data_IF_722106734807
#
_entry.id   IF_722106734807
#
_cell.length_a   1.000
_cell.length_b   1.000
_cell.length_c   1.000
_cell.angle_alpha   90.00
_cell.angle_beta   90.00
_cell.angle_gamma   90.00
#
_symmetry.space_group_name_H-M   'P 1'
#
loop_
_entity.id
_entity.type
_entity.pdbx_description
1 polymer ?
#
# COMPACT_ATOMS: atom_id res chain seq x y z
N UNK A 1 -23.25 -2.47 -3.57
CA UNK A 1 -22.33 -3.36 -4.88
C UNK A 1 -23.27 -3.62 -6.32
N UNK A 2 -22.68 -2.68 -7.35
CA UNK A 2 -23.30 -2.26 -8.73
C UNK A 2 -22.49 -3.34 -9.72
N UNK A 3 -21.66 -4.10 -9.60
CA UNK A 3 -21.26 -5.04 -10.55
C UNK A 3 -22.18 -6.05 -10.84
N UNK A 4 -21.93 -6.34 -12.77
CA UNK A 4 -22.88 -6.61 -13.45
C UNK A 4 -22.08 -7.77 -14.12
N UNK A 5 -22.43 -9.15 -14.13
CA UNK A 5 -21.68 -10.40 -14.65
C UNK A 5 -21.72 -9.92 -16.59
N UNK A 6 -20.46 -10.21 -17.19
CA UNK A 6 -20.13 -9.83 -18.05
C UNK A 6 -20.42 -8.65 -18.91
N UNK A 7 -20.17 -7.33 -17.70
CA UNK A 7 -20.42 -5.33 -18.16
C UNK A 7 -19.37 -5.63 -18.68
N UNK A 8 -19.47 -4.61 -19.84
CA UNK A 8 -17.78 -3.67 -20.30
C UNK A 8 -18.02 -2.49 -19.86
N UNK A 9 -16.64 -1.58 -19.45
CA UNK A 9 -16.49 -0.58 -20.06
C UNK A 9 -17.46 0.64 -20.54
N UNK A 10 -17.91 -0.12 -21.45
CA UNK A 10 -19.24 0.79 -22.22
C UNK A 10 -20.30 0.81 -21.97
N UNK A 11 -20.87 -0.47 -21.09
CA UNK A 11 -21.79 -0.73 -20.36
C UNK A 11 -22.16 0.18 -19.00
N UNK A 12 -20.43 0.09 -18.29
CA UNK A 12 -20.85 0.53 -17.45
C UNK A 12 -20.80 2.22 -17.45
N UNK A 13 -20.16 2.66 -18.13
CA UNK A 13 -20.78 4.15 -18.59
C UNK A 13 -22.14 4.36 -19.05
N UNK A 14 -22.00 4.17 -19.63
CA UNK A 14 -23.92 4.16 -20.12
C UNK A 14 -24.76 3.93 -18.96
N UNK A 15 -24.45 3.12 -17.79
CA UNK A 15 -26.13 3.08 -16.56
C UNK A 15 -24.26 3.99 -15.34
N UNK A 16 -23.80 4.54 -15.24
CA UNK A 16 -22.68 5.16 -14.71
C UNK A 16 -24.00 6.11 -14.06
N UNK A 17 -24.34 7.03 -14.53
CA UNK A 17 -25.43 8.07 -13.81
C UNK A 17 -26.64 7.46 -12.49
N UNK A 18 -27.06 6.03 -12.88
CA UNK A 18 -28.25 5.65 -12.32
C UNK A 18 -27.86 4.98 -11.24
N UNK A 19 -26.76 4.27 -11.77
CA UNK A 19 -26.40 3.05 -10.68
C UNK A 19 -25.13 3.92 -10.04
N UNK A 20 -24.64 4.62 -9.98
CA UNK A 20 -23.12 4.87 -9.01
C UNK A 20 -23.49 6.62 -8.80
N UNK A 21 -23.72 7.70 -9.60
CA UNK A 21 -24.02 9.02 -9.34
C UNK A 21 -24.77 9.55 -8.51
N UNK A 22 -26.34 9.05 -9.21
CA UNK A 22 -27.53 9.25 -8.65
C UNK A 22 -27.53 9.00 -7.05
N UNK A 23 -26.84 7.74 -6.48
CA UNK A 23 -26.78 7.61 -5.16
C UNK A 23 -25.79 8.13 -4.09
N UNK A 24 -25.55 9.41 -4.41
CA UNK A 24 -24.21 10.10 -3.68
C UNK A 24 -23.16 9.57 -2.66
N UNK A 25 -22.81 8.47 -3.92
CA UNK A 25 -21.28 7.51 -2.91
C UNK A 25 -20.33 8.43 -2.37
N UNK A 26 -20.18 8.00 -0.97
CA UNK A 26 -18.76 8.63 -0.27
C UNK A 26 -17.67 8.35 -0.92
N UNK A 27 -17.41 7.08 -1.99
CA UNK A 27 -15.91 6.19 -3.05
C UNK A 27 -16.46 5.48 -3.08
N UNK A 28 -15.69 4.93 -4.75
CA UNK A 28 -15.91 4.23 -5.36
C UNK A 28 -15.18 3.73 -5.55
N UNK A 29 -15.34 1.97 -5.68
CA UNK A 29 -14.38 1.01 -5.98
C UNK A 29 -14.42 0.54 -7.22
N UNK A 30 -13.34 0.26 -8.44
CA UNK A 30 -13.54 0.19 -9.46
C UNK A 30 -12.65 -1.12 -10.17
N UNK A 31 -13.05 -2.29 -10.86
CA UNK A 31 -12.33 -3.30 -11.64
C UNK A 31 -13.20 -3.32 -12.81
N UNK A 32 -12.64 -3.32 -14.06
CA UNK A 32 -13.42 -2.95 -15.27
C UNK A 32 -12.66 -2.87 -16.24
N UNK A 33 -12.83 -3.72 -17.59
CA UNK A 33 -12.02 -3.91 -18.68
C UNK A 33 -12.30 -5.55 -19.44
N UNK A 34 -12.29 -6.10 -18.66
CA UNK A 34 -11.57 -7.81 -18.91
C UNK A 34 -12.37 -7.92 -19.90
N UNK A 35 -13.57 -8.16 -19.53
CA UNK A 35 -15.14 -8.28 -20.53
C UNK A 35 -15.02 -7.98 -22.27
N UNK A 36 -14.72 -6.52 -21.88
CA UNK A 36 -14.56 -5.64 -22.97
C UNK A 36 -13.13 -6.68 -24.16
N UNK A 37 -12.09 -6.98 -23.32
CA UNK A 37 -10.96 -7.86 -24.43
C UNK A 37 -12.19 -9.23 -24.81
N UNK A 38 -13.06 -9.90 -24.67
CA UNK A 38 -13.96 -11.03 -24.97
C UNK A 38 -14.63 -10.44 -25.82
N UNK A 39 -15.13 -9.51 -25.87
CA UNK A 39 -15.96 -8.72 -27.27
C UNK A 39 -15.23 -7.86 -28.25
N UNK A 40 -13.60 -7.85 -28.06
CA UNK A 40 -13.00 -7.97 -28.95
C UNK A 40 -12.48 -6.08 -28.90
N UNK A 41 -13.03 -5.40 -27.70
CA UNK A 41 -12.57 -3.98 -27.90
C UNK A 41 -10.77 -3.74 -27.47
N UNK A 42 -10.49 -2.67 -27.92
CA UNK A 42 -8.97 -2.74 -27.89
C UNK A 42 -8.59 -1.99 -26.29
N UNK A 43 -7.42 -2.29 -25.85
CA UNK A 43 -7.17 -1.43 -24.99
C UNK A 43 -7.22 -0.07 -24.72
N UNK A 44 -6.91 0.64 -25.79
CA UNK A 44 -7.48 1.84 -25.94
C UNK A 44 -8.63 2.49 -26.05
N UNK A 45 -9.74 1.64 -26.17
CA UNK A 45 -11.02 1.77 -26.45
C UNK A 45 -11.79 1.64 -24.68
N UNK A 46 -10.96 0.82 -24.15
CA UNK A 46 -11.34 0.43 -22.52
C UNK A 46 -10.90 1.61 -21.78
N UNK A 47 -9.84 1.87 -22.23
CA UNK A 47 -9.22 3.28 -21.50
C UNK A 47 -9.74 4.67 -21.79
N UNK A 48 -10.18 4.62 -23.02
CA UNK A 48 -11.25 5.73 -23.22
C UNK A 48 -11.92 6.15 -22.55
N UNK A 49 -12.92 4.88 -22.51
CA UNK A 49 -14.18 4.48 -21.91
C UNK A 49 -14.01 4.84 -20.40
N UNK A 50 -12.89 4.30 -19.73
CA UNK A 50 -12.55 4.77 -18.19
C UNK A 50 -12.80 6.26 -18.25
N UNK A 51 -12.02 7.00 -18.66
CA UNK A 51 -11.29 8.62 -19.16
C UNK A 51 -12.73 8.93 -19.03
N UNK A 52 -13.85 8.51 -19.80
CA UNK A 52 -15.17 9.14 -19.85
C UNK A 52 -15.81 9.11 -18.52
N UNK A 53 -15.76 7.82 -17.78
CA UNK A 53 -16.22 7.29 -16.34
C UNK A 53 -15.46 8.68 -15.49
N UNK A 54 -14.35 8.09 -15.29
CA UNK A 54 -13.64 9.38 -14.54
C UNK A 54 -14.35 10.73 -14.65
N UNK A 55 -14.42 11.22 -15.67
CA UNK A 55 -14.57 12.73 -15.94
C UNK A 55 -15.85 12.68 -15.30
N UNK A 56 -16.60 12.09 -15.77
CA UNK A 56 -17.76 12.13 -15.05
C UNK A 56 -18.03 12.21 -13.28
N UNK A 57 -17.26 11.10 -12.74
CA UNK A 57 -17.26 11.04 -11.40
C UNK A 57 -16.87 12.91 -11.19
N UNK A 58 -15.52 12.82 -11.78
CA UNK A 58 -15.31 14.38 -11.21
C UNK A 58 -16.32 15.56 -11.42
N UNK A 59 -17.16 15.44 -12.66
CA UNK A 59 -18.44 16.31 -12.59
C UNK A 59 -19.02 16.01 -11.59
N UNK A 60 -19.72 15.05 -11.42
CA UNK A 60 -20.12 14.58 -9.73
C UNK A 60 -20.04 15.22 -8.92
N UNK A 61 -18.71 15.04 -8.66
CA UNK A 61 -17.73 15.27 -7.23
C UNK A 61 -16.63 15.05 -7.53
N UNK A 62 -15.58 16.38 -7.64
CA UNK A 62 -14.31 16.87 -7.83
C UNK A 62 -13.38 16.14 -7.07
N UNK A 63 -13.73 15.84 -5.92
CA UNK A 63 -12.96 15.16 -4.77
C UNK A 63 -13.22 13.66 -4.24
N UNK A 64 -14.49 13.02 -5.47
CA UNK A 64 -15.14 11.83 -4.96
C UNK A 64 -13.61 10.83 -4.59
N UNK A 65 -13.38 10.21 -3.80
CA UNK A 65 -12.28 9.08 -3.88
C UNK A 65 -12.59 8.30 -4.49
N UNK A 66 -11.88 7.83 -5.67
CA UNK A 66 -11.79 6.18 -6.69
C UNK A 66 -10.74 5.17 -6.02
N UNK A 67 -11.01 4.14 -5.89
CA UNK A 67 -10.11 3.08 -5.79
C UNK A 67 -10.19 2.12 -7.07
N UNK A 68 -9.15 2.35 -7.49
CA UNK A 68 -9.07 1.49 -9.05
C UNK A 68 -7.90 0.61 -8.98
N UNK A 69 -8.83 -0.84 -9.21
CA UNK A 69 -8.43 -1.99 -9.25
C UNK A 69 -7.33 -1.63 -10.09
N UNK A 70 -6.39 -2.92 -10.90
CA UNK A 70 -5.76 -3.14 -12.13
C UNK A 70 -6.69 -4.37 -12.07
N UNK A 71 -6.81 -4.75 -13.42
CA UNK A 71 -7.96 -5.68 -14.25
C UNK A 71 -6.52 -6.75 -13.70
N UNK A 72 -7.83 -7.98 -13.09
CA UNK A 72 -7.08 -9.28 -13.58
C UNK A 72 -6.51 -9.99 -14.41
N UNK A 73 -5.52 -10.45 -13.85
CA UNK A 73 -5.24 -11.89 -15.44
C UNK A 73 -6.09 -12.78 -15.63
N UNK A 74 -5.75 -13.19 -16.76
CA UNK A 74 -6.96 -14.23 -17.51
C UNK A 74 -6.09 -15.11 -17.91
N UNK A 75 -6.30 -15.50 -19.11
CA UNK A 75 -5.47 -16.72 -20.02
C UNK A 75 -6.13 -16.02 -21.53
N UNK A 76 -4.92 -16.69 -22.35
CA UNK A 76 -5.49 -16.59 -23.71
C UNK A 76 -6.26 -17.54 -24.61
N UNK A 77 -6.81 -18.41 -23.67
CA UNK A 77 -8.13 -19.47 -23.78
C UNK A 77 -8.90 -19.12 -23.70
N UNK A 78 -9.40 -17.63 -22.97
CA UNK A 78 -10.54 -16.93 -22.57
C UNK A 78 -10.38 -15.83 -23.16
N UNK A 79 -10.22 -15.65 -24.37
CA UNK A 79 -9.60 -14.57 -25.15
C UNK A 79 -8.99 -12.78 -24.65
N UNK A 80 -8.41 -13.16 -23.47
CA UNK A 80 -8.20 -11.86 -22.85
C UNK A 80 -6.05 -12.47 -22.11
N UNK A 81 -5.90 -12.02 -23.31
CA UNK A 81 -4.26 -12.19 -23.39
C UNK A 81 -3.72 -11.33 -22.53
N UNK A 82 -2.55 -11.96 -21.75
CA UNK A 82 -2.02 -11.30 -20.44
C UNK A 82 -0.90 -9.76 -21.05
N UNK A 83 -0.44 -10.07 -22.41
CA UNK A 83 -0.38 -8.23 -22.87
C UNK A 83 -1.55 -7.27 -23.08
N UNK A 84 -2.47 -7.53 -23.49
CA UNK A 84 -3.33 -6.66 -23.91
C UNK A 84 -4.12 -6.22 -22.16
N UNK A 85 -4.66 -6.98 -21.08
CA UNK A 85 -4.58 -6.87 -19.99
C UNK A 85 -3.71 -5.35 -19.32
N UNK A 86 -2.18 -5.97 -19.71
CA UNK A 86 -1.06 -5.36 -19.08
C UNK A 86 -1.45 -3.87 -19.67
N UNK A 87 -1.61 -3.86 -21.01
CA UNK A 87 -1.71 -2.60 -21.72
C UNK A 87 -2.98 -1.75 -20.66
N UNK A 88 -4.10 -2.63 -20.95
CA UNK A 88 -5.03 -1.79 -20.14
C UNK A 88 -4.48 -1.13 -18.67
N UNK A 89 -3.90 -1.99 -17.61
CA UNK A 89 -3.85 -1.63 -16.71
C UNK A 89 -2.43 -0.12 -16.59
N UNK A 90 -1.30 -0.18 -17.92
CA UNK A 90 -0.63 0.78 -18.02
C UNK A 90 -1.58 1.98 -18.22
N UNK A 91 -2.71 2.03 -19.44
CA UNK A 91 -3.50 2.45 -19.85
C UNK A 91 -4.19 3.35 -18.72
N UNK A 92 -4.49 2.60 -17.42
CA UNK A 92 -5.37 3.32 -16.75
C UNK A 92 -4.39 4.45 -15.55
N UNK A 93 -3.56 3.53 -15.89
CA UNK A 93 -2.14 4.21 -14.52
C UNK A 93 -1.67 5.53 -15.00
N UNK A 94 -1.35 5.48 -16.42
CA UNK A 94 -1.27 7.05 -17.21
C UNK A 94 -2.73 7.54 -17.07
N UNK A 95 -3.48 7.28 -17.35
CA UNK A 95 -5.32 8.58 -16.76
C UNK A 95 -5.39 8.80 -15.92
N UNK A 96 -4.73 8.12 -14.43
CA UNK A 96 -4.78 8.72 -12.87
C UNK A 96 -3.81 9.64 -12.66
N UNK A 97 -2.25 9.70 -13.48
CA UNK A 97 -1.15 9.83 -12.78
C UNK A 97 -1.41 11.30 -12.21
N UNK A 98 -1.94 11.78 -12.43
CA UNK A 98 -2.17 13.41 -11.94
C UNK A 98 -3.28 13.79 -10.77
N UNK A 99 -4.02 12.63 -10.85
CA UNK A 99 -5.61 12.54 -10.13
C UNK A 99 -4.97 11.97 -8.34
N UNK A 100 -5.15 13.47 -7.81
CA UNK A 100 -5.10 12.64 -6.28
C UNK A 100 -6.17 12.12 -5.30
N UNK A 101 -7.34 12.15 -6.10
CA UNK A 101 -8.50 11.47 -5.33
C UNK A 101 -8.40 10.02 -6.06
N UNK A 102 -7.78 9.34 -7.06
CA UNK A 102 -7.49 8.01 -7.11
C UNK A 102 -6.56 7.42 -6.73
N UNK A 103 -6.73 6.10 -5.97
CA UNK A 103 -5.59 5.06 -5.59
C UNK A 103 -5.61 4.06 -6.60
N UNK A 104 -4.49 3.81 -7.19
CA UNK A 104 -4.44 2.40 -7.77
C UNK A 104 -4.24 1.54 -7.06
N UNK A 105 -4.80 0.47 -6.90
CA UNK A 105 -4.39 -0.57 -6.21
C UNK A 105 -3.36 -1.80 -7.42
N UNK A 106 -2.30 -2.50 -7.55
CA UNK A 106 -1.54 -3.39 -8.58
C UNK A 106 -1.83 -4.80 -8.20
N UNK A 107 -3.25 -4.98 -8.12
CA UNK A 107 -4.04 -6.20 -8.43
C UNK A 107 -3.83 -7.61 -9.20
N UNK A 108 -3.65 -6.93 -10.21
CA UNK A 108 -3.24 -8.03 -11.10
C UNK A 108 -1.75 -8.27 -10.78
N UNK A 109 -0.89 -8.40 -9.85
CA UNK A 109 0.61 -8.81 -9.35
C UNK A 109 0.33 -10.02 -8.29
N UNK A 110 -1.26 -9.69 -7.79
CA UNK A 110 -1.48 -11.04 -6.68
C UNK A 110 -2.06 -12.22 -7.24
N UNK A 111 -2.30 -12.14 -8.75
CA UNK A 111 -3.23 -13.01 -9.12
C UNK A 111 -2.45 -13.69 -10.25
N UNK A 112 -1.57 -12.79 -10.88
CA UNK A 112 -0.68 -13.40 -12.24
C UNK A 112 0.41 -14.48 -11.84
N UNK A 113 0.49 -15.41 -12.51
CA UNK A 113 1.36 -16.49 -12.63
C UNK A 113 2.86 -16.10 -13.04
N UNK A 114 3.75 -16.49 -13.22
CA UNK A 114 5.30 -16.42 -14.24
C UNK A 114 5.04 -16.39 -15.67
N UNK A 115 3.47 -16.52 -16.20
CA UNK A 115 3.48 -16.73 -17.90
C UNK A 115 2.84 -15.24 -17.81
N UNK A 116 2.11 -14.07 -16.77
CA UNK A 116 1.37 -13.46 -16.70
C UNK A 116 -0.45 -14.02 -17.04
N UNK A 117 -0.85 -15.16 -16.96
CA UNK A 117 -1.70 -15.89 -16.72
C UNK A 117 -2.74 -16.08 -14.95
N UNK A 118 -3.90 -15.78 -15.00
CA UNK A 118 -4.81 -16.24 -13.72
C UNK A 118 -3.74 -17.53 -13.04
N UNK A 119 -3.57 -17.13 -12.06
CA UNK A 119 -3.04 -18.55 -11.25
C UNK A 119 -4.31 -19.62 -10.92
N UNK A 120 -4.38 -20.96 -11.47
CA UNK A 120 -5.60 -21.81 -11.71
C UNK A 120 -6.21 -22.24 -10.06
N UNK A 121 -5.27 -21.90 -9.22
CA UNK A 121 -5.29 -22.65 -7.56
C UNK A 121 -6.15 -21.49 -7.16
N UNK A 122 -6.32 -19.88 -7.79
CA UNK A 122 -7.52 -18.98 -7.54
C UNK A 122 -8.32 -18.79 -8.23
N UNK A 123 -8.33 -18.70 -9.28
CA UNK A 123 -9.40 -18.33 -10.52
C UNK A 123 -9.21 -19.93 -11.41
N UNK A 124 -10.17 -20.65 -10.44
CA UNK A 124 -10.04 -22.40 -11.42
C UNK A 124 -10.89 -22.68 -12.78
N UNK A 125 -11.74 -21.62 -13.19
CA UNK A 125 -11.96 -21.09 -14.87
C UNK A 125 -10.98 -20.10 -15.57
N UNK A 126 -9.72 -20.08 -14.71
CA UNK A 126 -8.87 -18.96 -15.52
C UNK A 126 -9.38 -17.67 -15.64
N UNK A 127 -10.67 -17.18 -14.94
CA UNK A 127 -11.10 -15.60 -14.84
C UNK A 127 -11.64 -15.21 -13.68
N UNK A 128 -12.55 -16.33 -13.17
CA UNK A 128 -13.19 -16.07 -11.20
C UNK A 128 -12.64 -16.30 -10.44
N UNK A 129 -12.57 -15.34 -9.24
CA UNK A 129 -11.38 -15.56 -8.45
C UNK A 129 -12.53 -16.42 -7.52
N UNK A 130 -11.87 -17.83 -6.67
CA UNK A 130 -12.70 -18.71 -5.49
C UNK A 130 -12.08 -17.85 -4.37
N UNK A 131 -13.25 -18.28 -3.61
CA UNK A 131 -12.97 -17.79 -1.75
C UNK A 131 -11.78 -17.14 -2.28
N UNK A 132 -10.57 -18.16 -1.68
CA UNK A 132 -8.97 -17.59 -1.94
C UNK A 132 -8.84 -16.67 -2.61
N UNK A 133 -8.66 -16.24 -3.42
CA UNK A 133 -8.82 -15.05 -4.54
C UNK A 133 -9.65 -13.93 -3.91
N UNK A 134 -11.03 -13.69 -3.57
CA UNK A 134 -11.27 -13.15 -3.28
C UNK A 134 -10.78 -12.04 -1.76
N UNK A 135 -11.00 -13.28 -0.47
CA UNK A 135 -10.14 -13.05 0.67
C UNK A 135 -8.52 -11.90 0.16
N UNK A 136 -7.87 -12.47 -0.80
CA UNK A 136 -6.76 -11.71 -1.32
C UNK A 136 -6.95 -10.57 -1.43
N UNK A 137 -8.29 -10.14 -2.46
CA UNK A 137 -8.67 -8.96 -2.88
C UNK A 137 -9.35 -8.22 -2.05
N UNK A 138 -10.02 -8.92 -0.92
CA UNK A 138 -10.33 -8.10 -0.10
C UNK A 138 -9.21 -7.19 0.95
N UNK A 139 -8.35 -7.80 1.39
CA UNK A 139 -7.16 -7.81 1.98
C UNK A 139 -6.19 -6.64 1.16
N UNK A 140 -5.96 -6.67 0.17
CA UNK A 140 -5.41 -5.66 -0.85
C UNK A 140 -6.36 -4.05 -0.64
N UNK A 141 -7.31 -3.98 -0.67
CA UNK A 141 -8.57 -3.27 -0.81
C UNK A 141 -8.44 -2.53 0.56
N UNK A 142 -8.37 -3.44 2.11
CA UNK A 142 -8.54 -3.03 3.24
C UNK A 142 -7.98 -1.55 3.39
N UNK A 143 -6.42 -1.95 3.68
CA UNK A 143 -5.44 -0.73 3.94
C UNK A 143 -6.27 0.58 3.11
N UNK A 144 -6.57 0.44 1.84
CA UNK A 144 -7.07 1.98 1.32
C UNK A 144 -8.07 2.37 1.76
N UNK A 145 -9.11 1.30 2.11
CA UNK A 145 -10.13 1.54 2.87
C UNK A 145 -10.52 2.37 4.03
N UNK A 146 -9.05 2.00 4.64
CA UNK A 146 -9.01 2.21 5.81
C UNK A 146 -8.39 3.96 6.34
N UNK A 147 -7.54 4.16 5.23
CA UNK A 147 -7.28 5.49 4.63
C UNK A 147 -8.49 6.93 4.52
N UNK A 148 -9.35 5.64 3.59
CA UNK A 148 -10.38 6.27 3.04
C UNK A 148 -11.29 7.08 4.28
N UNK A 149 -11.29 6.20 5.39
CA UNK A 149 -12.30 6.32 6.89
C UNK A 149 -13.11 5.89 6.32
N UNK A 150 -13.32 4.68 5.39
CA UNK A 150 -14.34 3.59 5.38
C UNK A 150 -14.09 2.25 6.74
N UNK A 151 -13.18 2.08 7.05
CA UNK A 151 -12.60 1.01 8.14
C UNK A 151 -11.75 1.53 8.79
N UNK A 152 -11.98 0.75 9.94
CA UNK A 152 -10.82 1.40 11.32
C UNK A 152 -10.47 2.69 11.37
N UNK A 153 -11.92 3.64 11.87
CA UNK A 153 -12.23 4.58 12.38
C UNK A 153 -11.79 5.24 13.52
N UNK A 154 -11.48 4.21 14.27
CA UNK A 154 -11.19 4.35 15.97
C UNK A 154 -9.88 4.56 15.97
N UNK A 155 -9.11 5.52 16.72
CA UNK A 155 -7.47 5.46 17.48
C UNK A 155 -7.31 4.36 18.14
N UNK A 156 -5.98 3.67 17.55
CA UNK A 156 -5.53 2.68 18.61
C UNK A 156 -5.64 2.77 19.91
N UNK A 157 -6.07 1.81 20.73
CA UNK A 157 -5.69 2.06 21.98
C UNK A 157 -4.55 1.25 22.69
N UNK A 158 -3.83 1.12 22.21
CA UNK A 158 -2.76 0.18 22.51
C UNK A 158 -1.72 0.99 23.13
N UNK A 159 -1.28 0.79 24.51
CA UNK A 159 -0.42 0.42 25.71
C UNK A 159 0.75 -0.13 25.41
N UNK A 160 1.98 0.73 24.97
CA UNK A 160 3.40 0.14 25.28
C UNK A 160 3.32 -0.56 26.25
N UNK A 161 4.61 -2.41 26.15
CA UNK A 161 4.63 -2.93 27.21
C UNK A 161 5.75 -2.19 28.28
N UNK A 162 5.92 -2.44 29.26
CA UNK A 162 6.80 -2.03 30.66
C UNK A 162 8.08 -1.94 29.94
N UNK A 163 8.44 -0.76 30.00
CA UNK A 163 9.90 -0.04 30.12
C UNK A 163 9.73 0.07 28.25
N UNK A 164 9.29 -0.34 27.52
CA UNK A 164 9.06 0.41 26.11
C UNK A 164 8.58 1.85 26.23
N UNK A 165 8.98 2.87 25.37
CA UNK A 165 8.79 3.89 25.04
C UNK A 165 7.57 4.32 23.61
N UNK A 166 6.97 4.55 23.62
CA UNK A 166 5.89 4.89 22.34
C UNK A 166 7.04 6.14 21.34
N UNK A 167 7.44 6.03 20.26
CA UNK A 167 7.73 6.87 19.26
C UNK A 167 6.56 7.13 18.61
N UNK A 168 5.51 7.17 18.43
CA UNK A 168 4.20 7.47 17.68
C UNK A 168 2.98 7.51 18.66
N UNK A 169 2.42 8.80 18.69
CA UNK A 169 1.45 8.57 19.76
C UNK A 169 0.70 9.76 19.36
N UNK A 170 0.05 10.09 17.96
CA UNK A 170 -1.61 9.96 17.53
C UNK A 170 -0.66 10.73 16.22
N UNK A 171 0.07 11.82 16.60
CA UNK A 171 0.49 12.30 15.53
C UNK A 171 2.28 12.60 15.22
N UNK A 172 2.40 13.18 14.18
CA UNK A 172 4.09 13.53 14.29
C UNK A 172 4.73 13.76 14.97
N UNK A 173 4.73 14.33 16.07
CA UNK A 173 5.27 14.56 16.96
C UNK A 173 6.69 14.28 17.29
N UNK A 174 7.38 14.22 17.05
CA UNK A 174 8.82 13.64 17.58
C UNK A 174 9.62 13.06 16.13
N UNK A 175 9.02 13.24 15.13
CA UNK A 175 9.10 13.04 13.84
C UNK A 175 9.40 14.23 12.31
N UNK A 176 10.68 14.12 11.62
CA UNK A 176 11.17 15.13 11.20
C UNK A 176 11.62 14.63 9.67
N UNK A 177 11.71 15.86 8.21
CA UNK A 177 12.59 15.19 7.19
C UNK A 177 14.05 15.56 8.05
N UNK A 178 14.86 15.23 7.54
CA UNK A 178 16.43 15.08 7.24
C UNK A 178 17.23 15.55 5.94
N UNK A 179 18.53 16.33 6.07
CA UNK A 179 19.36 15.93 4.66
C UNK A 179 19.51 14.48 4.93
N UNK A 180 20.01 13.65 3.92
CA UNK A 180 20.24 12.17 3.54
C UNK A 180 21.32 12.10 3.43
N UNK A 181 22.29 13.32 3.25
CA UNK A 181 23.92 13.11 3.32
C UNK A 181 24.10 13.25 5.27
N UNK A 182 24.11 15.06 5.38
CA UNK A 182 24.16 15.48 6.30
C UNK A 182 23.55 14.81 7.89
N UNK A 183 22.46 14.38 7.68
CA UNK A 183 21.23 14.43 8.96
C UNK A 183 20.89 15.18 9.60
N UNK A 184 21.28 16.28 8.83
CA UNK A 184 20.48 17.30 9.68
C UNK A 184 19.07 17.70 9.58
N UNK A 185 18.27 17.93 10.58
CA UNK A 185 17.35 18.09 10.84
C UNK A 185 16.94 19.30 9.88
N UNK A 186 15.76 19.34 8.85
CA UNK A 186 14.93 20.01 7.61
C UNK A 186 13.86 21.02 8.19
N UNK A 187 13.08 20.12 8.29
CA UNK A 187 11.95 20.40 9.02
C UNK A 187 10.99 19.17 10.19
N UNK A 188 9.93 19.87 11.12
CA UNK A 188 10.01 19.14 12.20
C UNK A 188 8.34 19.48 12.12
N UNK A 189 7.53 17.99 12.53
CA UNK A 189 5.90 17.86 13.07
C UNK A 189 5.67 18.16 13.81
N UNK A 190 5.52 19.04 14.99
CA UNK A 190 5.36 18.87 16.32
C UNK A 190 3.32 19.28 16.36
N UNK A 191 2.67 18.14 16.96
CA UNK A 191 1.07 18.57 16.88
C UNK A 191 0.45 18.30 15.14
N UNK A 192 1.36 18.20 13.88
CA UNK A 192 0.47 17.82 12.66
C UNK A 192 0.36 16.64 12.69
N UNK A 193 -0.96 16.55 12.18
CA UNK A 193 -1.64 14.90 11.57
C UNK A 193 -0.68 14.46 9.96
N UNK A 194 0.45 15.86 9.40
CA UNK A 194 0.58 15.59 8.28
C UNK A 194 1.67 16.00 8.31
N UNK A 195 2.81 15.61 6.90
CA UNK A 195 4.00 16.00 6.68
C UNK A 195 3.65 16.76 5.36
N UNK A 196 4.33 18.67 5.57
CA UNK A 196 4.76 19.26 4.65
C UNK A 196 4.17 18.84 2.87
N UNK A 197 4.53 17.59 3.12
CA UNK A 197 4.68 17.09 1.71
C UNK A 197 3.42 16.31 1.52
N UNK A 198 2.74 15.82 2.52
CA UNK A 198 1.36 15.06 2.24
C UNK A 198 1.63 13.68 2.75
N UNK A 199 3.35 13.14 2.47
CA UNK A 199 3.85 11.81 2.06
C UNK A 199 3.44 10.73 3.45
N UNK A 200 3.01 11.47 4.46
CA UNK A 200 3.12 11.11 5.97
C UNK A 200 1.87 11.40 6.52
N UNK A 201 0.69 10.91 7.09
CA UNK A 201 -0.26 11.17 7.42
C UNK A 201 -0.41 9.96 8.70
N UNK A 202 -0.26 10.96 9.82
CA UNK A 202 -0.91 10.02 11.02
C UNK A 202 -2.45 9.88 11.20
N UNK A 203 -2.98 8.99 11.35
CA UNK A 203 -4.80 8.72 11.56
C UNK A 203 -4.84 7.24 12.03
N UNK A 204 -5.71 7.77 12.92
CA UNK A 204 -6.46 6.64 13.71
C UNK A 204 -5.25 5.64 14.41
N UNK A 205 -4.18 6.08 15.39
CA UNK A 205 -3.20 5.48 15.73
C UNK A 205 -2.74 4.85 14.47
N UNK A 206 -2.53 4.84 13.53
CA UNK A 206 -1.32 4.56 12.45
C UNK A 206 -0.58 5.57 11.52
N UNK A 207 0.61 5.62 11.25
CA UNK A 207 1.37 6.15 10.40
C UNK A 207 1.01 5.98 8.86
N UNK A 208 0.45 6.54 8.25
CA UNK A 208 0.15 6.41 6.97
C UNK A 208 1.33 6.43 5.83
N UNK A 209 1.78 5.99 5.24
CA UNK A 209 2.41 6.50 4.45
C UNK A 209 2.30 6.65 2.62
N UNK A 210 1.35 7.47 1.88
CA UNK A 210 0.65 7.65 1.01
C UNK A 210 1.15 7.95 -0.04
N UNK A 211 0.92 6.72 -1.55
CA UNK A 211 1.30 6.40 -2.86
C UNK A 211 1.16 8.00 -3.14
N UNK A 212 2.20 8.83 -3.60
CA UNK A 212 1.86 9.47 -4.68
C UNK A 212 1.54 9.99 -5.94
N UNK A 213 0.26 10.44 -6.79
CA UNK A 213 0.22 10.21 -7.91
C UNK A 213 0.31 9.95 -8.96
N UNK A 214 2.29 10.58 -9.29
CA UNK A 214 2.78 9.96 -9.93
C UNK A 214 3.53 8.18 -9.57
N UNK A 215 2.35 7.83 -8.55
CA UNK A 215 2.89 6.37 -8.22
C UNK A 215 4.27 5.94 -7.71
N UNK A 216 5.84 6.75 -8.23
CA UNK A 216 6.69 6.25 -7.27
C UNK A 216 7.52 7.62 -7.21
N UNK A 217 7.63 8.00 -5.35
CA UNK A 217 8.82 8.91 -5.18
C UNK A 217 9.21 8.48 -3.68
N UNK A 218 10.55 8.61 -3.72
CA UNK A 218 11.37 8.13 -2.49
C UNK A 218 11.29 9.07 -1.87
N UNK A 219 10.66 8.82 0.05
CA UNK A 219 10.77 10.07 0.57
C UNK A 219 10.97 9.38 2.26
N UNK A 220 11.66 10.07 3.37
CA UNK A 220 11.87 9.44 4.18
C UNK A 220 11.75 10.18 5.44
N UNK A 221 10.71 9.71 6.39
CA UNK A 221 10.73 10.22 7.30
C UNK A 221 11.77 9.88 8.96
N UNK A 222 12.22 10.68 9.58
CA UNK A 222 13.19 10.42 10.22
C UNK A 222 12.61 10.43 12.09
N UNK A 223 12.88 9.87 13.04
CA UNK A 223 12.88 10.32 14.81
C UNK A 223 13.59 11.38 14.38
N UNK A 224 13.29 12.61 15.45
CA UNK A 224 13.65 13.86 15.87
C UNK A 224 14.98 13.54 16.86
N UNK A 225 14.77 12.56 17.42
CA UNK A 225 15.93 11.39 18.67
C UNK A 225 16.68 10.67 18.25
N UNK A 226 18.14 10.74 18.17
CA UNK A 226 19.13 9.53 17.69
C UNK A 226 19.14 8.62 19.28
N UNK A 227 19.31 7.35 18.80
CA UNK A 227 19.49 6.33 19.71
C UNK A 227 20.74 5.88 19.95
N UNK A 228 21.44 5.53 20.78
CA UNK A 228 22.91 4.95 20.87
C UNK A 228 22.79 3.65 22.09
N UNK A 229 23.41 2.58 21.74
CA UNK A 229 23.80 1.58 23.03
C UNK A 229 22.50 0.79 22.63
N UNK A 230 22.12 -0.41 23.66
CA UNK A 230 21.71 -1.42 23.43
C UNK A 230 20.42 -1.42 23.30
N UNK A 231 19.32 -1.70 22.74
CA UNK A 231 17.89 -1.25 22.72
C UNK A 231 16.91 -2.60 21.90
N UNK A 232 15.53 -2.59 22.04
CA UNK A 232 15.12 -3.33 21.26
C UNK A 232 13.89 -2.27 20.86
N UNK A 233 14.00 -2.31 19.17
CA UNK A 233 12.43 -1.41 18.68
C UNK A 233 11.69 -2.47 18.63
N UNK A 234 10.33 -2.42 18.54
CA UNK A 234 8.57 -3.02 17.90
C UNK A 234 8.16 -1.96 17.13
N UNK A 235 7.49 -2.61 16.31
CA UNK A 235 6.94 -2.02 15.46
C UNK A 235 5.86 -3.19 14.50
N UNK A 236 4.31 -2.27 14.04
CA UNK A 236 3.80 -3.07 13.20
C UNK A 236 3.24 -2.60 12.08
N UNK A 237 3.94 -3.15 10.64
CA UNK A 237 3.59 -2.84 9.44
C UNK A 237 2.52 -3.45 8.67
N UNK A 238 1.43 -2.92 7.61
CA UNK A 238 0.83 -3.74 6.99
C UNK A 238 1.36 -2.72 5.33
N UNK A 239 1.78 -3.96 4.00
CA UNK A 239 1.51 -2.75 2.77
C UNK A 239 0.43 -3.10 1.90
N UNK A 240 0.16 -2.67 1.36
CA UNK A 240 -0.41 -3.20 -0.37
C UNK A 240 0.42 -3.34 -1.37
N UNK A 241 -0.20 -4.27 -2.11
CA UNK A 241 0.07 -4.98 -3.01
C UNK A 241 1.50 -4.28 -3.91
N UNK A 242 2.48 -5.29 -3.89
CA UNK A 242 3.89 -5.03 -4.45
C UNK A 242 4.33 -3.28 -3.67
N UNK A 243 4.02 -2.72 -2.67
CA UNK A 243 4.64 -1.76 -1.87
C UNK A 243 5.97 -2.11 -1.45
N UNK A 244 6.81 -1.09 -1.65
CA UNK A 244 8.11 -1.38 -1.70
C UNK A 244 8.50 0.26 -0.66
N UNK A 245 9.21 -0.55 0.30
CA UNK A 245 9.55 1.00 1.66
C UNK A 245 10.60 -0.06 2.53
N UNK A 246 11.12 0.76 3.71
CA UNK A 246 12.16 0.03 4.56
C UNK A 246 11.78 0.73 6.29
N UNK A 247 12.60 0.50 6.92
CA UNK A 247 12.61 0.92 8.23
C UNK A 247 14.31 1.22 8.21
N UNK A 248 14.35 2.22 8.88
CA UNK A 248 15.76 2.93 9.01
C UNK A 248 16.26 2.28 10.60
N UNK A 249 17.46 2.08 10.46
CA UNK A 249 17.82 1.61 12.49
C UNK A 249 19.30 2.43 11.88
N UNK A 250 19.41 3.79 12.50
CA UNK A 250 20.77 4.45 12.92
C UNK A 250 21.11 4.20 11.37
N UNK A 251 20.31 4.72 10.31
CA UNK A 251 20.47 5.12 9.35
C UNK A 251 20.66 3.74 8.16
N UNK A 252 20.99 2.75 7.98
CA UNK A 252 21.00 1.26 7.39
C UNK A 252 19.48 1.18 7.59
N UNK A 253 18.98 0.88 6.19
CA UNK A 253 17.91 0.41 5.73
C UNK A 253 17.46 -1.08 6.14
N UNK A 254 16.78 -1.91 6.70
CA UNK A 254 15.99 -3.11 6.74
C UNK A 254 14.46 -2.73 5.32
N UNK A 255 14.54 -3.97 5.18
CA UNK A 255 13.52 -4.21 3.95
C UNK A 255 12.21 -4.33 4.88
N UNK A 256 10.85 -3.63 4.35
CA UNK A 256 9.79 -3.81 5.01
C UNK A 256 8.85 -3.19 3.64
N UNK A 257 8.47 -4.64 3.30
CA UNK A 257 8.09 -4.37 1.59
C UNK A 257 6.52 -5.71 2.14
N UNK A 258 5.78 -5.73 0.76
CA UNK A 258 5.05 -6.58 0.36
C UNK A 258 5.75 -8.17 0.10
N UNK A 259 6.63 -8.61 0.83
CA UNK A 259 7.68 -9.78 0.70
C UNK A 259 7.50 -10.25 -0.39
N UNK A 260 6.03 -11.05 -0.76
CA UNK A 260 5.75 -12.10 -1.54
C UNK A 260 6.07 -11.61 -3.07
N UNK A 261 5.89 -10.34 -3.07
CA UNK A 261 5.42 -9.94 -4.38
C UNK A 261 7.10 -9.38 -4.39
N UNK A 262 7.27 -8.28 -3.36
CA UNK A 262 8.47 -7.22 -3.58
C UNK A 262 10.04 -7.88 -2.91
N UNK A 263 9.87 -9.04 -2.69
CA UNK A 263 11.07 -9.40 -1.57
C UNK A 263 11.64 -8.55 -0.88
N UNK A 264 13.07 -9.27 0.06
CA UNK A 264 13.54 -10.03 -0.70
C UNK A 264 13.25 -11.55 0.29
N UNK A 265 12.75 -11.27 1.44
CA UNK A 265 11.95 -12.16 2.11
C UNK A 265 10.69 -13.07 1.63
N UNK A 266 10.85 -13.60 0.41
CA UNK A 266 9.77 -14.26 -0.05
C UNK A 266 9.10 -15.44 0.74
N UNK A 267 9.71 -15.92 1.48
CA UNK A 267 9.34 -17.74 1.63
C UNK A 267 9.18 -17.65 3.40
N UNK A 268 8.70 -16.26 3.75
CA UNK A 268 8.27 -16.35 5.31
C UNK A 268 7.08 -16.71 4.93
N UNK A 269 7.06 -17.85 6.54
CA UNK A 269 5.56 -18.67 6.53
C UNK A 269 4.68 -18.20 7.08
N UNK A 270 4.88 -16.93 8.17
CA UNK A 270 3.94 -16.19 9.05
C UNK A 270 3.86 -15.08 9.09
N UNK A 271 4.70 -14.69 7.57
CA UNK A 271 3.99 -13.03 7.03
C UNK A 271 2.33 -13.07 6.40
N UNK A 272 1.95 -11.91 7.11
CA UNK A 272 0.31 -12.02 6.53
C UNK A 272 0.44 -10.80 5.50
N UNK A 273 0.02 -11.32 4.39
CA UNK A 273 0.16 -10.13 2.60
C UNK A 273 -1.15 -9.24 3.31
N UNK A 274 -0.83 -8.24 3.24
CA UNK A 274 -2.00 -7.23 3.11
C UNK A 274 -2.17 -6.60 4.78
N UNK A 275 -1.49 -7.20 6.08
CA UNK A 275 -2.14 -7.13 7.23
C UNK A 275 -1.33 -6.79 8.24
N UNK A 276 -1.43 -6.89 9.81
CA UNK A 276 -0.06 -5.98 10.21
C UNK A 276 0.84 -7.27 10.77
N UNK A 277 2.10 -6.82 10.24
CA UNK A 277 3.16 -8.38 10.46
C UNK A 277 3.57 -7.16 11.79
N UNK A 278 4.40 -7.99 12.74
CA UNK A 278 4.88 -7.33 13.75
C UNK A 278 6.49 -7.63 13.15
N UNK A 279 7.46 -6.46 13.37
CA UNK A 279 8.64 -6.10 13.20
C UNK A 279 9.17 -6.27 14.44
N UNK A 280 10.08 -7.05 14.94
CA UNK A 280 11.00 -6.66 16.21
C UNK A 280 12.51 -6.98 15.82
N UNK A 281 13.41 -5.64 16.42
CA UNK A 281 14.97 -5.38 16.16
C UNK A 281 15.44 -5.03 17.30
N UNK A 282 16.11 -6.23 17.74
CA UNK A 282 17.00 -6.47 18.88
C UNK A 282 18.25 -5.75 18.72
N UNK A 283 18.78 -4.74 18.92
CA UNK A 283 20.46 -4.42 18.87
C UNK A 283 21.22 -4.24 19.75
N UNK A 284 21.89 -5.24 19.68
CA UNK A 284 23.29 -5.36 20.59
C UNK A 284 24.50 -5.34 20.26
N UNK A 285 25.30 -4.20 20.77
CA UNK A 285 26.66 -4.23 20.16
C UNK A 285 27.08 -3.99 18.64
N UNK A 286 25.93 -2.42 18.66
CA UNK A 286 25.61 -2.15 17.41
C UNK A 286 25.49 -2.87 16.06
N UNK A 287 24.92 -4.17 16.79
CA UNK A 287 24.30 -5.20 15.57
C UNK A 287 23.12 -5.73 15.94
N UNK A 288 21.90 -5.67 14.63
CA UNK A 288 20.78 -6.16 15.08
C UNK A 288 20.12 -7.45 14.50
N UNK A 289 19.56 -8.12 15.46
CA UNK A 289 18.47 -9.09 14.95
C UNK A 289 17.34 -8.67 14.12
N UNK A 290 16.83 -8.90 13.41
CA UNK A 290 15.59 -8.72 13.18
C UNK A 290 14.64 -9.83 12.67
N UNK A 291 13.18 -9.92 13.18
CA UNK A 291 12.89 -10.71 12.69
C UNK A 291 10.95 -10.11 12.25
N UNK A 292 10.52 -10.91 11.28
CA UNK A 292 8.94 -10.43 11.23
C UNK A 292 8.24 -11.31 11.65
N UNK A 293 7.12 -11.25 12.58
CA UNK A 293 6.19 -12.50 13.33
C UNK A 293 6.88 -13.82 14.00
N UNK A 294 8.48 -13.40 13.93
CA UNK A 294 9.04 -14.31 15.16
C UNK A 294 10.12 -14.89 13.80
N UNK A 295 10.24 -14.80 12.54
CA UNK A 295 10.92 -15.49 11.58
C UNK A 295 11.97 -14.12 11.17
N UNK A 296 13.10 -14.89 10.97
CA UNK A 296 14.37 -14.31 10.59
C UNK A 296 14.68 -13.35 9.46
N UNK A 297 14.30 -12.40 9.47
CA UNK A 297 14.52 -11.07 8.59
C UNK A 297 16.44 -11.40 7.81
N UNK A 298 16.82 -10.62 9.43
CA UNK A 298 18.25 -10.44 8.48
C UNK A 298 19.26 -11.20 10.36
N UNK A 299 19.77 -11.82 10.65
CA UNK A 299 20.59 -12.21 11.65
C UNK A 299 21.64 -11.18 12.54
N UNK A 300 22.40 -10.56 11.32
CA UNK A 300 23.38 -9.84 11.54
C UNK A 300 23.68 -8.84 10.89
N UNK A 301 22.38 -7.37 11.32
CA UNK A 301 22.71 -6.54 10.51
C UNK A 301 23.02 -5.17 11.01
N UNK A 302 24.41 -4.97 10.71
CA UNK A 302 25.40 -4.46 11.44
C UNK A 302 24.78 -2.48 11.40
N UNK A 303 25.20 -1.92 12.32
CA UNK A 303 24.54 -0.58 12.66
C UNK A 303 25.94 -0.13 12.52
N UNK A 304 25.66 1.36 12.66
CA UNK A 304 26.26 2.67 13.24
C UNK A 304 26.03 2.67 14.90
N UNK A 305 27.42 3.39 15.43
CA UNK A 305 26.71 3.44 17.12
C UNK A 305 25.77 4.14 17.52
N UNK A 306 25.22 4.92 16.99
CA UNK A 306 24.01 6.34 16.87
C UNK A 306 23.61 6.78 15.78
N UNK A 307 22.38 6.93 16.10
CA UNK A 307 21.75 7.27 14.46
C UNK A 307 19.61 7.35 14.73
N UNK A 308 19.02 8.22 14.04
CA UNK A 308 17.78 8.00 14.41
C UNK A 308 17.04 6.89 13.92
N UNK A 309 15.69 6.63 14.04
CA UNK A 309 15.01 5.74 13.36
C UNK A 309 14.48 6.10 12.26
N UNK A 310 14.05 5.60 11.12
CA UNK A 310 13.35 6.09 10.01
C UNK A 310 12.16 5.27 9.42
N UNK A 311 11.73 5.90 8.52
CA UNK A 311 10.70 5.37 7.61
C UNK A 311 10.36 5.80 6.04
N UNK A 312 10.95 4.53 5.44
CA UNK A 312 10.67 5.18 3.79
C UNK A 312 9.55 4.78 3.28
N UNK A 313 9.07 5.92 2.00
CA UNK A 313 7.80 5.07 1.22
C UNK A 313 9.10 5.57 -0.42
N UNK A 314 8.52 4.37 -0.95
CA UNK A 314 9.18 4.60 -2.14
C UNK A 314 8.23 4.31 -2.97
N UNK A 315 6.94 3.29 -3.34
CA UNK A 315 6.40 2.83 -3.88
C UNK A 315 4.76 2.35 -3.15
N UNK A 316 3.99 2.52 -3.69
CA UNK A 316 2.56 1.70 -2.85
C UNK A 316 2.59 2.32 -1.71
N UNK A 317 1.58 2.15 -1.27
CA UNK A 317 0.90 2.57 0.76
C UNK A 317 1.74 1.86 1.48
N UNK A 318 1.94 2.30 2.49
CA UNK A 318 2.54 1.80 3.58
C UNK A 318 1.57 1.92 4.97
N UNK A 319 1.78 1.12 5.24
CA UNK A 319 1.11 1.82 7.36
C UNK A 319 1.56 1.28 8.26
N UNK A 320 2.33 1.99 8.97
CA UNK A 320 2.81 1.71 10.58
C UNK A 320 2.14 2.39 11.38
N UNK A 321 2.32 0.97 12.77
CA UNK A 321 1.54 0.89 14.20
C UNK A 321 2.58 0.71 15.26
N UNK A 322 1.83 1.01 16.42
CA UNK A 322 2.68 0.80 17.85
C UNK A 322 4.06 1.01 17.89
N UNK A 323 4.60 1.87 16.98
CA UNK A 323 6.27 2.08 17.08
C UNK A 323 6.71 2.58 18.49
N UNK A 324 7.49 1.68 18.60
CA UNK A 324 8.32 1.35 20.64
C UNK A 324 9.77 0.77 20.76
N UNK A 325 10.15 1.65 21.68
CA UNK A 325 11.59 1.37 21.98
C UNK A 325 11.64 1.30 23.37
N UNK A 326 12.40 -0.20 23.93
CA UNK A 326 13.41 -0.07 25.31
C UNK A 326 14.66 0.10 24.98
N UNK A 327 15.52 1.00 25.95
CA UNK A 327 16.84 0.46 26.17
C UNK A 327 17.05 -0.24 27.07
N UNK A 328 18.05 -1.01 26.38
CA UNK A 328 18.88 -2.62 27.15
C UNK A 328 19.78 -1.84 28.21
N UNK A 329 20.21 -1.70 29.41
CA UNK A 329 20.42 -1.49 30.54
C UNK A 329 22.04 -2.29 29.93
#
# INVERSE_FOLDING_TARGET
NRGISGDTTRGMLIRLEEDVLSLNPSGIVMLMGTNDLEEGATPEQIAGNFKLILAAVRKHKADLPVVLCQVFPSSATKKRPADAIKQINKLYAEAVRDDKYVTLIETWTLFANAEGDAKAEEFPDLLHPNKAGYDKWAAALWPILATLDFVETQPDDFQPEEGFKSLFNGDLTGWCFRDQKSQDVLETFPGKPTSSDGRYVAKNGRIIVTTPPEGRRVQQMWTEETFSGDFILKLEFRATPNADSGVFIRRPQLQCRDYPLAGPYKELQNYKPQDWNELVITVKNDVAHCTCNGEVLEAEFKLPPSGPIGLEGDRGQMEYRRIRLKQLR
#
